data_IF_130843091431
#
_entry.id   IF_130843091431
#
_cell.length_a   1.000
_cell.length_b   1.000
_cell.length_c   1.000
_cell.angle_alpha   90.00
_cell.angle_beta   90.00
_cell.angle_gamma   90.00
#
_symmetry.space_group_name_H-M   'P 1'
#
loop_
_entity.id
_entity.type
_entity.pdbx_description
1 polymer ?
#
# COMPACT_ATOMS: atom_id res chain seq x y z
N UNK A 1 -13.66 -4.75 -6.35
CA UNK A 1 -13.41 -4.91 -5.33
C UNK A 1 -12.07 -3.70 -4.94
N UNK A 2 -12.00 -3.39 -3.69
CA UNK A 2 -10.32 -2.91 -3.77
C UNK A 2 -9.58 -3.52 -2.59
N UNK A 3 -8.17 -3.85 -2.76
CA UNK A 3 -7.54 -4.20 -1.56
C UNK A 3 -6.26 -3.12 -1.67
N UNK A 4 -6.29 -2.56 -0.44
CA UNK A 4 -5.30 -1.75 -0.01
C UNK A 4 -4.55 -3.10 0.62
N UNK A 5 -2.92 -1.94 0.26
CA UNK A 5 -1.65 -2.30 0.85
C UNK A 5 -0.36 -1.71 0.90
N UNK A 6 0.82 -2.06 1.87
CA UNK A 6 1.50 -1.75 1.62
C UNK A 6 2.67 -1.57 0.53
N UNK A 7 3.54 -0.65 0.09
CA UNK A 7 4.44 -0.87 -1.08
C UNK A 7 5.73 0.01 -0.62
N UNK A 8 6.85 -0.78 -0.45
CA UNK A 8 8.46 -0.42 -0.80
C UNK A 8 8.86 0.63 -2.05
N UNK A 9 8.00 0.17 -3.41
CA UNK A 9 8.57 0.68 -4.41
C UNK A 9 7.80 2.20 -4.68
N UNK A 10 6.98 2.78 -4.03
CA UNK A 10 6.69 4.00 -3.88
C UNK A 10 6.81 4.94 -2.87
N UNK A 11 7.22 5.92 -2.59
CA UNK A 11 7.93 7.09 -1.38
C UNK A 11 6.60 7.21 -0.56
N UNK A 12 6.98 7.28 0.71
CA UNK A 12 6.07 7.35 1.58
C UNK A 12 5.40 8.76 1.38
N UNK A 13 3.71 8.26 1.68
CA UNK A 13 3.40 9.57 1.53
C UNK A 13 2.40 10.20 0.01
N UNK A 14 2.61 8.90 -1.08
CA UNK A 14 1.99 8.58 -1.98
C UNK A 14 1.62 7.51 -2.41
N UNK A 15 0.48 7.56 -3.11
CA UNK A 15 -0.44 6.15 -3.47
C UNK A 15 -0.02 6.03 -5.36
N UNK A 16 -0.75 4.89 -5.51
CA UNK A 16 -1.02 4.55 -6.58
C UNK A 16 -2.09 3.67 -6.61
N UNK A 17 -3.97 3.55 -8.08
CA UNK A 17 -4.49 2.92 -7.99
C UNK A 17 -4.14 2.39 -9.26
N UNK A 18 -4.17 1.01 -9.53
CA UNK A 18 -3.76 0.26 -10.29
C UNK A 18 -4.85 -1.04 -10.39
N UNK A 19 -6.00 -1.12 -12.05
CA UNK A 19 -6.42 -2.35 -11.70
C UNK A 19 -5.76 -3.89 -12.64
N UNK A 20 -6.37 -4.89 -11.86
CA UNK A 20 -5.20 -5.78 -12.70
C UNK A 20 -3.64 -5.93 -11.95
N UNK A 21 -3.44 -5.05 -11.74
CA UNK A 21 -1.78 -4.88 -11.69
C UNK A 21 -1.47 -4.47 -10.14
N UNK A 22 -1.17 -5.57 -9.52
CA UNK A 22 -0.54 -5.54 -7.76
C UNK A 22 1.31 -5.85 -8.10
N UNK A 23 1.75 -5.88 -7.26
CA UNK A 23 3.23 -6.36 -6.99
C UNK A 23 3.24 -7.46 -7.02
N UNK A 24 4.57 -7.85 -7.68
CA UNK A 24 5.02 -9.29 -7.66
C UNK A 24 5.56 -10.28 -6.51
N UNK A 25 5.90 -9.75 -5.67
CA UNK A 25 6.23 -10.27 -4.37
C UNK A 25 5.86 -9.55 -2.59
N UNK A 26 4.52 -9.44 -2.86
CA UNK A 26 3.44 -9.02 -1.43
C UNK A 26 2.96 -10.45 -1.36
N UNK A 27 3.75 -10.99 0.39
CA UNK A 27 2.43 -12.54 0.60
C UNK A 27 0.75 -12.46 1.13
N UNK A 28 0.63 -11.58 1.44
CA UNK A 28 -0.85 -11.17 1.56
C UNK A 28 -1.51 -10.71 0.14
N UNK A 29 -0.83 -10.45 -0.89
CA UNK A 29 -1.79 -10.18 -2.54
C UNK A 29 -1.35 -11.87 -2.85
N UNK A 30 -0.45 -12.62 -2.74
CA UNK A 30 -0.30 -14.29 -3.63
C UNK A 30 -1.60 -14.68 -2.79
N UNK A 31 -1.56 -14.37 -1.48
CA UNK A 31 -2.82 -15.07 -0.67
C UNK A 31 -4.13 -14.77 -1.56
N UNK A 32 -4.44 -13.65 -1.50
CA UNK A 32 -5.57 -13.02 -2.32
C UNK A 32 -5.62 -13.35 -3.64
N UNK A 33 -4.70 -13.59 -4.52
CA UNK A 33 -4.88 -14.49 -5.78
C UNK A 33 -5.21 -15.47 -5.47
N UNK A 34 -4.22 -16.42 -5.03
CA UNK A 34 -4.77 -17.51 -4.66
C UNK A 34 -6.20 -17.99 -4.40
N UNK A 35 -6.54 -17.58 -3.45
CA UNK A 35 -7.65 -17.95 -2.95
C UNK A 35 -9.01 -17.30 -4.30
N UNK A 36 -8.91 -16.05 -4.80
CA UNK A 36 -10.03 -15.80 -5.60
C UNK A 36 -9.61 -16.10 -7.38
N UNK A 37 -8.35 -16.46 -7.41
CA UNK A 37 -7.89 -16.71 -9.28
C UNK A 37 -8.04 -15.87 -9.96
N UNK A 38 -8.02 -14.79 -9.54
CA UNK A 38 -8.19 -13.78 -9.98
C UNK A 38 -7.00 -12.40 -9.66
N UNK A 39 -6.45 -11.18 -10.56
CA UNK A 39 -5.89 -10.18 -10.14
C UNK A 39 -7.07 -9.22 -10.56
N UNK A 40 -8.34 -9.49 -10.89
CA UNK A 40 -9.27 -8.05 -11.61
C UNK A 40 -9.54 -7.18 -10.75
N UNK A 41 -9.11 -6.86 -9.66
CA UNK A 41 -9.53 -5.23 -8.68
C UNK A 41 -8.63 -4.77 -8.63
N UNK A 42 -9.59 -3.64 -7.79
CA UNK A 42 -8.28 -2.11 -8.16
C UNK A 42 -7.55 -2.33 -6.73
N UNK A 43 -5.94 -2.26 -7.56
CA UNK A 43 -4.93 -2.24 -6.26
C UNK A 43 -4.98 -0.68 -5.75
N UNK A 44 -5.10 -0.88 -4.17
CA UNK A 44 -4.64 0.95 -3.58
C UNK A 44 -3.12 0.66 -3.35
N UNK A 45 -1.98 0.93 -3.73
CA UNK A 45 -1.16 0.93 -3.68
C UNK A 45 -0.55 1.90 -2.32
N UNK A 46 0.07 1.61 -1.17
CA UNK A 46 0.36 2.65 -0.44
C UNK A 46 1.34 2.86 0.21
N UNK A 47 2.40 4.21 -0.79
CA UNK A 47 3.43 3.98 -0.33
C UNK A 47 4.48 4.16 0.81
N UNK A 48 5.29 3.25 1.46
CA UNK A 48 6.17 3.19 2.72
C UNK A 48 7.60 3.17 2.50
N UNK A 49 8.06 3.07 1.58
CA UNK A 49 9.71 3.89 1.28
C UNK A 49 10.00 5.19 1.74
N UNK A 50 10.48 4.73 2.59
CA UNK A 50 11.37 6.27 4.02
C UNK A 50 12.35 5.74 3.96
N UNK A 51 13.46 6.23 4.87
CA UNK A 51 14.46 5.95 5.53
C UNK A 51 13.86 4.74 6.44
N UNK A 52 15.11 3.59 6.30
CA UNK A 52 14.97 2.43 7.12
C UNK A 52 15.52 2.31 8.35
N UNK A 53 16.50 2.76 8.69
CA UNK A 53 17.42 2.99 9.38
C UNK A 53 18.40 1.66 9.31
N UNK A 54 18.64 1.26 8.48
CA UNK A 54 19.58 -0.36 8.30
C UNK A 54 19.32 -1.68 8.67
N UNK A 55 17.40 -1.61 8.66
CA UNK A 55 16.58 -2.50 8.66
C UNK A 55 16.22 -2.98 6.91
N UNK A 56 16.21 -4.83 7.64
CA UNK A 56 15.53 -5.08 5.80
C UNK A 56 14.60 -4.79 5.54
N UNK A 57 14.00 -5.09 4.11
CA UNK A 57 12.75 -5.08 3.92
C UNK A 57 11.63 -5.33 4.36
N UNK A 58 12.01 -6.88 5.05
CA UNK A 58 11.26 -7.77 6.06
C UNK A 58 11.07 -7.24 7.15
N UNK A 59 11.86 -6.44 8.31
CA UNK A 59 12.28 -5.93 9.11
C UNK A 59 11.08 -4.88 9.60
N UNK A 60 11.67 -4.55 8.15
CA UNK A 60 10.85 -2.92 8.28
C UNK A 60 9.23 -2.86 8.02
N UNK A 61 9.00 -3.95 7.66
CA UNK A 61 7.39 -3.62 7.08
C UNK A 61 6.67 -4.12 8.28
N UNK A 62 7.16 -4.66 9.53
CA UNK A 62 7.11 -4.89 10.61
C UNK A 62 7.17 -4.19 11.29
N UNK A 63 8.06 -3.46 11.59
CA UNK A 63 8.30 -2.20 12.64
C UNK A 63 7.29 -0.85 12.67
N UNK A 64 7.39 -0.62 13.72
CA UNK A 64 6.31 0.45 14.18
C UNK A 64 6.60 1.79 13.45
N UNK A 65 6.18 2.74 12.89
CA UNK A 65 6.28 4.03 12.21
C UNK A 65 6.27 5.11 13.55
N UNK A 66 7.27 5.69 12.67
CA UNK A 66 7.45 7.34 13.73
C UNK A 66 6.30 8.04 13.35
N UNK A 67 6.39 8.86 14.06
CA UNK A 67 5.09 9.58 14.57
C UNK A 67 4.93 10.52 13.24
N UNK A 68 5.91 11.20 12.81
CA UNK A 68 6.08 12.02 10.83
C UNK A 68 5.37 10.55 10.15
N UNK A 69 5.85 9.86 10.32
CA UNK A 69 5.16 8.46 9.28
C UNK A 69 3.96 8.04 8.95
N UNK A 70 3.46 7.67 10.88
CA UNK A 70 2.34 7.75 10.25
C UNK A 70 0.96 9.25 10.16
N UNK A 71 1.77 10.20 10.58
CA UNK A 71 0.85 11.40 10.12
C UNK A 71 0.78 11.58 8.73
N UNK A 72 2.26 10.89 8.00
CA UNK A 72 1.98 11.29 6.42
C UNK A 72 1.05 9.86 5.77
N UNK A 73 1.10 9.42 6.46
CA UNK A 73 0.02 7.94 6.22
C UNK A 73 -1.36 8.13 6.63
N UNK A 74 -1.90 8.69 7.78
CA UNK A 74 -2.99 9.45 7.97
C UNK A 74 -3.39 10.79 6.92
N UNK A 75 -2.38 11.34 6.66
CA UNK A 75 -3.59 12.10 5.75
C UNK A 75 -3.32 11.73 4.51
N UNK A 76 -2.47 10.96 4.12
CA UNK A 76 -2.32 10.40 2.48
C UNK A 76 -4.21 9.14 2.54
N UNK A 77 -4.28 8.58 3.90
CA UNK A 77 -5.60 8.05 3.54
C UNK A 77 -6.87 8.69 3.60
N UNK A 78 -6.52 9.94 4.14
CA UNK A 78 -7.82 10.93 4.09
C UNK A 78 -7.86 11.55 2.62
N UNK A 79 -6.78 11.40 1.84
CA UNK A 79 -6.91 12.27 0.58
C UNK A 79 -7.25 10.89 -0.25
N UNK A 80 -6.88 9.52 -0.56
CA UNK A 80 -7.72 8.36 -0.77
C UNK A 80 -9.14 8.22 -0.87
N UNK A 81 -9.83 8.29 0.53
CA UNK A 81 -10.97 8.21 0.77
C UNK A 81 -11.89 9.32 0.23
N UNK A 82 -11.13 10.15 -0.01
CA UNK A 82 -11.93 11.25 -0.70
C UNK A 82 -12.09 11.22 -2.07
N UNK A 83 -10.65 11.07 -2.54
CA UNK A 83 -10.50 10.85 -3.95
C UNK A 83 -11.39 9.84 -4.52
N UNK A 84 -11.56 8.74 -3.80
CA UNK A 84 -12.49 7.70 -4.13
C UNK A 84 -13.94 8.18 -4.33
N UNK A 85 -14.44 8.93 -3.06
CA UNK A 85 -15.28 9.31 -3.03
C UNK A 85 -16.04 10.66 -4.03
N UNK A 86 -15.21 11.01 -4.79
CA UNK A 86 -15.49 11.85 -5.57
C UNK A 86 -15.51 11.57 -6.93
N UNK A 87 -15.72 10.40 -7.42
CA UNK A 87 -15.73 9.22 -8.69
C UNK A 87 -17.27 8.92 -8.97
N UNK A 88 -18.04 9.23 -7.70
CA UNK A 88 -19.95 8.83 -8.11
C UNK A 88 -20.33 10.09 -8.71
#
# INVERSE_FOLDING_TARGET
MYVCHDDLDIPLGKFKLNFGKGPLVHNGLLSIYEQLGTKDFWHIRIGIDADRGGKTPEEFVLSRWRPEERAAIKALIAKIIQGLNGQN
#
